data_IF_687162110078
#
_entry.id   IF_687162110078
#
_cell.length_a   1.000
_cell.length_b   1.000
_cell.length_c   1.000
_cell.angle_alpha   90.00
_cell.angle_beta   90.00
_cell.angle_gamma   90.00
#
_symmetry.space_group_name_H-M   'P 1'
#
loop_
_entity.id
_entity.type
_entity.pdbx_description
1 polymer ?
#
# COMPACT_ATOMS: atom_id res chain seq x y z
N UNK A 1 -3.12 39.91 31.78
CA UNK A 1 -2.93 38.89 30.43
C UNK A 1 -3.43 37.69 31.28
N UNK A 2 -4.41 36.83 30.87
CA UNK A 2 -5.11 35.83 31.53
C UNK A 2 -4.45 34.55 30.39
N UNK A 3 -3.81 34.06 31.00
CA UNK A 3 -3.84 32.32 30.53
C UNK A 3 -4.42 31.68 30.85
N UNK A 4 -5.25 31.33 29.73
CA UNK A 4 -6.20 30.00 29.75
C UNK A 4 -5.45 28.83 30.00
N UNK A 5 -5.03 28.32 31.02
CA UNK A 5 -4.60 26.99 31.09
C UNK A 5 -5.23 26.26 30.52
N UNK A 6 -5.17 25.51 30.04
CA UNK A 6 -6.09 24.39 29.08
C UNK A 6 -6.03 23.14 30.23
N UNK A 7 -7.89 22.51 30.50
CA UNK A 7 -7.85 22.09 31.47
C UNK A 7 -7.30 20.38 31.46
N UNK A 8 -6.62 19.94 30.54
CA UNK A 8 -6.73 18.59 30.22
C UNK A 8 -5.11 18.33 30.62
N UNK A 9 -5.85 16.99 31.64
CA UNK A 9 -4.46 16.66 32.47
C UNK A 9 -3.14 15.93 31.31
N UNK A 10 -2.58 16.88 32.52
CA UNK A 10 -0.43 16.43 31.67
C UNK A 10 -0.27 14.85 30.83
N UNK A 11 0.13 14.52 29.72
CA UNK A 11 0.67 13.66 29.18
C UNK A 11 0.53 12.46 30.07
N UNK A 12 -0.79 11.88 28.81
CA UNK A 12 -0.75 10.40 28.89
C UNK A 12 -0.95 10.04 27.29
N UNK A 13 0.11 10.06 26.75
CA UNK A 13 0.27 10.02 25.36
C UNK A 13 0.70 8.23 24.86
N UNK A 14 0.43 7.60 25.94
CA UNK A 14 0.32 5.79 25.96
C UNK A 14 -1.15 5.41 26.04
N UNK A 15 -2.36 6.00 25.82
CA UNK A 15 -3.59 6.12 25.81
C UNK A 15 -4.11 5.86 24.09
N UNK A 16 -3.34 5.26 23.08
CA UNK A 16 -4.06 4.69 21.83
C UNK A 16 -3.77 3.13 22.04
N UNK A 17 -4.61 2.37 22.35
CA UNK A 17 -4.77 0.87 22.27
C UNK A 17 -4.27 0.84 20.95
N UNK A 18 -3.48 -0.17 21.04
CA UNK A 18 -2.26 -0.70 19.15
C UNK A 18 -2.98 -1.38 19.10
N UNK A 19 -4.66 -1.00 18.55
CA UNK A 19 -4.93 -1.66 17.17
C UNK A 19 -4.67 -2.01 15.89
N UNK A 20 -3.34 -1.72 15.98
CA UNK A 20 -2.83 -2.19 14.33
C UNK A 20 -3.54 -3.48 14.32
N UNK A 21 -4.71 -3.62 13.26
CA UNK A 21 -5.06 -4.82 13.06
C UNK A 21 -4.20 -5.54 12.53
N UNK A 22 -3.92 -6.81 12.25
CA UNK A 22 -2.70 -7.28 12.02
C UNK A 22 -3.05 -7.72 10.65
N UNK A 23 -2.17 -7.11 10.00
CA UNK A 23 -2.08 -6.59 8.66
C UNK A 23 -2.33 -8.38 7.72
N UNK A 24 -2.97 -8.36 6.67
CA UNK A 24 -3.20 -9.95 6.15
C UNK A 24 -2.24 -9.78 5.09
N UNK A 25 -1.32 -11.46 5.23
CA UNK A 25 -0.31 -11.73 4.37
C UNK A 25 -0.51 -11.56 2.83
N UNK A 26 0.30 -10.73 2.19
CA UNK A 26 0.31 -10.78 0.93
C UNK A 26 0.97 -11.74 0.11
N UNK A 27 0.49 -12.57 -0.48
CA UNK A 27 0.90 -13.65 -0.75
C UNK A 27 2.31 -14.06 -2.21
N UNK A 28 2.63 -12.83 -2.09
CA UNK A 28 3.59 -12.00 -3.08
C UNK A 28 4.96 -11.73 -2.65
N UNK A 29 6.08 -12.81 -3.44
CA UNK A 29 7.39 -12.92 -2.89
C UNK A 29 7.75 -11.03 -2.90
N UNK A 30 8.79 -10.80 -2.20
CA UNK A 30 9.90 -9.83 -1.95
C UNK A 30 9.79 -8.99 -3.37
N UNK A 31 10.23 -9.98 -4.44
CA UNK A 31 10.68 -9.72 -5.68
C UNK A 31 9.24 -8.69 -6.50
N UNK A 32 8.42 -9.49 -6.34
CA UNK A 32 7.04 -9.60 -7.15
C UNK A 32 6.34 -8.59 -6.43
N UNK A 33 6.35 -7.98 -5.26
CA UNK A 33 6.29 -6.91 -4.47
C UNK A 33 6.79 -5.39 -4.58
N UNK A 34 8.21 -5.45 -5.24
CA UNK A 34 8.85 -4.28 -5.51
C UNK A 34 8.40 -3.90 -7.01
N UNK A 35 8.15 -5.25 -8.10
CA UNK A 35 8.03 -4.67 -9.68
C UNK A 35 6.24 -4.48 -9.29
N UNK A 36 5.64 -4.83 -8.71
CA UNK A 36 4.33 -4.52 -8.04
C UNK A 36 3.60 -2.79 -8.36
N UNK A 37 4.99 -2.54 -6.58
CA UNK A 37 5.25 -0.99 -6.61
C UNK A 37 5.46 -0.02 -7.76
N UNK A 38 6.76 -0.43 -8.45
CA UNK A 38 6.91 -0.04 -9.68
C UNK A 38 6.19 0.12 -10.89
N UNK A 39 5.39 -0.80 -10.88
CA UNK A 39 4.12 -0.86 -12.21
C UNK A 39 3.45 0.09 -11.59
N UNK A 40 2.55 0.35 -10.11
CA UNK A 40 1.36 0.92 -9.62
C UNK A 40 2.07 2.66 -10.08
N UNK A 41 3.61 2.73 -9.03
CA UNK A 41 4.10 4.14 -9.51
C UNK A 41 4.04 5.02 -11.15
N UNK A 42 4.36 3.65 -11.94
CA UNK A 42 4.39 4.22 -13.00
C UNK A 42 3.39 4.70 -13.38
N UNK A 43 2.34 4.06 -13.53
CA UNK A 43 0.81 3.99 -13.89
C UNK A 43 0.31 5.24 -13.16
N UNK A 44 0.28 5.28 -12.24
CA UNK A 44 -0.20 6.78 -11.35
C UNK A 44 0.78 7.92 -11.88
N UNK A 45 2.18 7.93 -12.12
CA UNK A 45 2.60 9.03 -12.16
C UNK A 45 2.11 9.13 -13.80
N UNK A 46 1.37 8.23 -14.84
CA UNK A 46 1.25 8.78 -15.74
C UNK A 46 -0.10 9.30 -16.19
N UNK A 47 -1.13 8.26 -15.61
CA UNK A 47 -2.65 8.86 -15.70
C UNK A 47 -2.98 9.17 -14.13
N UNK A 48 -2.31 9.22 -13.08
CA UNK A 48 -3.24 9.82 -11.88
C UNK A 48 -4.03 8.41 -11.14
N UNK A 49 -4.41 8.23 -10.16
CA UNK A 49 -4.96 7.69 -9.74
C UNK A 49 -6.78 7.47 -10.23
N UNK A 50 -7.44 6.63 -10.66
CA UNK A 50 -8.74 6.71 -11.23
C UNK A 50 -9.73 5.63 -9.66
N UNK A 51 -9.44 5.80 -8.79
CA UNK A 51 -9.96 5.26 -7.46
C UNK A 51 -10.07 3.34 -7.76
N UNK A 52 -9.38 3.20 -9.09
CA UNK A 52 -9.47 1.53 -8.92
C UNK A 52 -8.10 0.61 -8.95
N UNK A 53 -8.35 -0.47 -8.77
CA UNK A 53 -7.20 -1.40 -9.20
C UNK A 53 -6.47 -1.59 -10.23
N UNK A 54 -7.10 -0.83 -11.40
CA UNK A 54 -6.57 -1.36 -12.69
C UNK A 54 -4.97 -1.71 -13.35
N UNK A 55 -4.38 -1.03 -12.68
CA UNK A 55 -2.98 -0.90 -12.80
C UNK A 55 -2.02 -2.43 -12.35
N UNK A 56 -2.99 -2.86 -10.94
CA UNK A 56 -2.53 -3.76 -10.01
C UNK A 56 -3.16 -4.88 -10.43
N UNK A 57 -4.37 -4.77 -11.30
CA UNK A 57 -4.73 -5.96 -12.01
C UNK A 57 -4.25 -6.54 -13.61
N UNK A 58 -3.68 -5.08 -14.12
CA UNK A 58 -2.63 -5.75 -15.54
C UNK A 58 -1.83 -6.50 -15.03
N UNK A 59 -0.73 -5.85 -13.88
CA UNK A 59 0.43 -6.18 -13.38
C UNK A 59 -0.02 -7.66 -12.93
N UNK A 60 -0.78 -7.95 -12.32
CA UNK A 60 -1.04 -9.60 -11.65
C UNK A 60 -0.86 -10.58 -12.74
N UNK A 61 -1.83 -10.15 -14.11
CA UNK A 61 -1.81 -10.76 -15.43
C UNK A 61 -0.71 -11.20 -15.93
N UNK A 62 -0.24 -9.79 -16.36
CA UNK A 62 1.61 -9.48 -16.78
C UNK A 62 2.74 -10.76 -15.96
N UNK A 63 2.77 -10.67 -14.80
CA UNK A 63 3.45 -11.51 -13.74
C UNK A 63 2.92 -12.83 -13.92
N UNK A 64 1.59 -13.02 -14.48
CA UNK A 64 1.18 -15.21 -13.81
C UNK A 64 0.92 -15.01 -12.84
N UNK A 65 0.25 -13.72 -11.88
CA UNK A 65 -0.20 -14.23 -10.63
C UNK A 65 -1.24 -15.41 -10.80
N UNK A 66 -1.05 -16.58 -10.02
CA UNK A 66 -2.08 -17.79 -10.40
C UNK A 66 -3.63 -17.50 -9.74
N UNK A 67 -3.69 -16.34 -8.67
CA UNK A 67 -5.23 -16.07 -8.83
C UNK A 67 -5.21 -14.50 -8.50
N UNK A 68 -5.82 -13.43 -9.36
CA UNK A 68 -5.95 -12.38 -8.93
C UNK A 68 -7.06 -12.18 -8.35
N UNK A 69 -8.30 -12.73 -7.95
CA UNK A 69 -9.00 -12.68 -6.76
C UNK A 69 -8.48 -13.00 -5.53
N UNK A 70 -7.79 -14.04 -5.19
CA UNK A 70 -6.70 -13.75 -4.15
C UNK A 70 -5.98 -13.05 -3.86
N UNK A 71 -5.33 -12.13 -4.70
CA UNK A 71 -4.28 -11.12 -4.62
C UNK A 71 -5.28 -10.28 -4.27
N UNK A 72 -6.58 -9.73 -4.75
CA UNK A 72 -6.89 -8.37 -4.59
C UNK A 72 -7.68 -8.64 -3.37
N UNK A 73 -8.28 -10.01 -2.68
CA UNK A 73 -8.81 -10.12 -1.10
C UNK A 73 -7.34 -9.53 -0.27
N UNK A 74 -6.30 -10.06 -0.31
CA UNK A 74 -5.23 -9.69 0.13
C UNK A 74 -4.98 -8.26 0.28
N UNK A 75 -5.02 -7.53 -0.40
CA UNK A 75 -4.47 -6.24 -0.80
C UNK A 75 -5.39 -5.25 -0.02
N UNK A 76 -7.38 -5.59 -0.07
CA UNK A 76 -8.32 -4.72 0.05
C UNK A 76 -8.13 -5.40 1.87
N UNK A 77 -7.64 -6.07 1.95
CA UNK A 77 -7.35 -6.58 3.59
C UNK A 77 -6.33 -6.16 4.34
N UNK A 78 -5.64 -5.16 3.25
CA UNK A 78 -4.48 -4.27 4.02
C UNK A 78 -5.06 -2.48 3.50
N UNK A 79 -6.08 -2.41 2.93
CA UNK A 79 -6.27 -1.18 3.14
C UNK A 79 -6.56 -0.65 1.48
N UNK A 80 -5.89 -1.61 0.90
CA UNK A 80 -5.51 -1.29 -0.76
C UNK A 80 -6.80 -1.21 -2.01
N UNK A 81 -7.69 -0.55 -1.48
CA UNK A 81 -9.14 -0.69 -2.40
C UNK A 81 -8.43 -0.23 -3.85
N UNK A 82 -8.24 0.98 -3.98
CA UNK A 82 -7.44 1.85 -5.22
C UNK A 82 -5.67 1.16 -5.50
N UNK A 83 -5.24 1.34 -6.52
CA UNK A 83 -3.60 1.53 -6.85
C UNK A 83 -2.95 2.44 -6.13
N UNK A 84 -3.72 3.51 -5.39
CA UNK A 84 -3.08 4.83 -5.07
C UNK A 84 -2.53 4.09 -3.66
N UNK A 85 -3.57 3.53 -2.88
CA UNK A 85 -3.61 2.60 -1.36
C UNK A 85 -2.96 1.84 -1.33
N UNK A 86 -2.82 0.82 -2.27
CA UNK A 86 -1.33 -0.17 -2.40
C UNK A 86 -0.12 0.06 -2.24
N UNK A 87 0.10 1.23 -2.58
CA UNK A 87 1.57 2.20 -2.12
C UNK A 87 1.65 3.12 -1.18
N UNK A 88 0.53 3.41 -0.45
CA UNK A 88 0.46 4.18 0.71
C UNK A 88 0.38 3.39 2.21
N UNK A 89 -1.27 2.00 1.99
CA UNK A 89 -1.12 1.70 3.08
C UNK A 89 -0.63 0.40 2.87
N UNK A 90 -0.43 -0.65 1.84
CA UNK A 90 -0.26 -1.80 1.91
C UNK A 90 1.19 -1.71 1.94
N UNK A 91 1.86 -1.02 1.19
CA UNK A 91 3.70 -1.03 0.82
C UNK A 91 4.19 -0.07 1.04
N UNK A 92 4.09 0.61 2.06
CA UNK A 92 4.16 2.31 2.61
C UNK A 92 5.88 2.51 2.16
N UNK A 93 6.81 0.91 3.07
CA UNK A 93 8.05 1.38 3.59
C UNK A 93 9.04 0.61 1.82
N UNK A 94 8.25 0.46 0.87
CA UNK A 94 8.30 -0.15 -0.39
C UNK A 94 8.78 1.02 -1.26
N UNK A 95 10.10 1.10 -1.69
CA UNK A 95 10.26 2.28 -2.61
C UNK A 95 10.10 1.76 -3.71
N UNK A 96 9.14 2.69 -4.87
CA UNK A 96 9.12 2.75 -6.20
C UNK A 96 10.03 2.52 -6.83
N UNK A 97 11.29 1.23 -6.62
CA UNK A 97 12.68 1.12 -8.10
C UNK A 97 12.16 0.47 -9.08
N UNK A 98 12.76 0.53 -10.47
CA UNK A 98 12.40 0.29 -11.35
C UNK A 98 12.99 -1.56 -11.31
N UNK A 99 11.67 -2.57 -11.87
CA UNK A 99 12.65 -3.76 -11.93
C UNK A 99 14.51 -3.79 -12.73
N UNK A 100 15.19 -4.29 -12.48
CA UNK A 100 16.52 -4.21 -12.95
C UNK A 100 16.26 -4.56 -14.59
N UNK A 101 16.64 -3.92 -15.37
CA UNK A 101 16.47 -3.90 -16.93
C UNK A 101 17.17 -5.17 -17.69
N UNK A 102 16.45 -6.42 -16.95
CA UNK A 102 17.29 -7.68 -17.79
C UNK A 102 17.27 -7.45 -19.40
N UNK A 103 18.23 -7.08 -19.88
CA UNK A 103 18.76 -7.12 -21.09
C UNK A 103 18.21 -8.07 -21.94
N UNK A 104 17.58 -7.64 -22.86
CA UNK A 104 16.78 -8.26 -23.86
C UNK A 104 17.99 -8.30 -25.29
#
# INVERSE_FOLDING_TARGET
MTQLLSPWPDDDFDLYDEDHEPRVPVTLTPTQQADLVAALDHALRADGCDNTLRAAERWAHAARVPSWARLRRELEGNGGYCDCEILFTVFPDLPPVAPPLESR
#
